data_IF_366646576034
#
_entry.id   IF_366646576034
#
_cell.length_a   1.000
_cell.length_b   1.000
_cell.length_c   1.000
_cell.angle_alpha   90.00
_cell.angle_beta   90.00
_cell.angle_gamma   90.00
#
_symmetry.space_group_name_H-M   'P 1'
#
loop_
_entity.id
_entity.type
_entity.pdbx_description
1 polymer ?
#
# COMPACT_ATOMS: atom_id res chain seq x y z
N UNK A 1 14.44 11.93 -1.69
CA UNK A 1 13.46 12.23 -0.83
C UNK A 1 12.97 13.76 -1.77
N UNK A 2 11.94 14.16 -1.55
CA UNK A 2 11.02 15.05 -1.71
C UNK A 2 10.02 15.71 -0.78
N UNK A 3 9.71 17.18 -0.60
CA UNK A 3 8.81 18.38 -0.23
C UNK A 3 7.81 18.39 -0.97
N UNK A 4 6.76 18.45 -0.40
CA UNK A 4 5.64 19.09 -1.26
C UNK A 4 4.84 19.73 -0.21
N UNK A 5 4.23 21.05 -0.46
CA UNK A 5 3.52 21.67 0.18
C UNK A 5 2.12 21.91 -0.37
N UNK A 6 0.88 21.47 0.56
CA UNK A 6 -0.21 21.75 -0.17
C UNK A 6 -1.36 21.83 0.99
N UNK A 7 -2.88 22.20 1.39
CA UNK A 7 -3.75 21.72 1.91
C UNK A 7 -4.50 20.67 1.63
N UNK A 8 -3.82 19.97 2.72
CA UNK A 8 -4.27 18.34 3.49
C UNK A 8 -5.43 18.32 3.99
N UNK A 9 -5.70 19.50 4.90
CA UNK A 9 -6.56 19.22 5.78
C UNK A 9 -7.86 20.22 5.52
N UNK A 10 -7.95 21.05 4.53
CA UNK A 10 -8.86 21.84 3.74
C UNK A 10 -9.99 22.91 4.67
N UNK A 11 -8.50 23.46 5.57
CA UNK A 11 -8.38 24.28 5.70
C UNK A 11 -8.02 26.06 5.37
N UNK A 12 -7.39 25.88 3.99
CA UNK A 12 -7.06 26.64 3.08
C UNK A 12 -5.63 27.16 3.69
N UNK A 13 -4.88 26.52 4.27
CA UNK A 13 -3.26 26.59 4.94
C UNK A 13 -3.26 25.39 4.40
N UNK A 14 -1.75 25.74 3.91
CA UNK A 14 -0.47 24.54 3.35
C UNK A 14 0.01 23.84 4.84
N UNK A 15 0.04 22.44 4.88
CA UNK A 15 0.70 21.81 4.99
C UNK A 15 2.20 21.21 4.43
N UNK A 16 3.08 21.01 5.04
CA UNK A 16 4.05 20.11 4.66
C UNK A 16 4.40 18.61 4.62
N UNK A 17 3.90 17.97 3.65
CA UNK A 17 4.82 16.40 3.01
C UNK A 17 5.96 16.30 3.21
N UNK A 18 6.16 15.64 3.86
CA UNK A 18 7.73 14.76 3.52
C UNK A 18 7.81 13.72 2.93
N UNK A 19 8.20 12.93 1.55
CA UNK A 19 8.14 11.89 1.33
C UNK A 19 9.70 11.46 0.74
N UNK A 20 9.59 10.07 0.41
CA UNK A 20 10.61 9.45 -0.40
C UNK A 20 11.36 8.17 0.22
N UNK A 21 12.21 7.69 -0.72
CA UNK A 21 12.61 6.40 -0.15
C UNK A 21 13.90 6.07 1.03
N UNK A 22 13.56 5.61 1.70
CA UNK A 22 15.13 5.03 2.88
C UNK A 22 14.76 3.93 2.94
N UNK A 23 16.04 3.28 2.67
CA UNK A 23 16.07 2.10 2.95
C UNK A 23 16.43 0.95 1.97
N UNK A 24 17.23 -0.15 1.70
CA UNK A 24 17.62 -0.99 0.78
C UNK A 24 16.74 -1.86 -0.34
N UNK A 25 16.06 -2.89 -0.61
CA UNK A 25 15.94 -3.90 -0.97
C UNK A 25 14.01 -3.86 -0.96
N UNK A 26 13.74 -3.27 -0.10
CA UNK A 26 12.14 -3.14 0.82
C UNK A 26 11.44 -2.05 0.35
N UNK A 27 12.38 -0.77 -0.58
CA UNK A 27 11.26 0.23 -0.51
C UNK A 27 11.13 0.90 0.28
N UNK A 28 11.16 1.28 1.62
CA UNK A 28 10.29 1.81 2.47
C UNK A 28 10.37 3.59 2.09
N UNK A 29 9.16 3.43 2.22
CA UNK A 29 9.15 5.12 1.72
C UNK A 29 9.15 5.69 3.29
N UNK A 30 9.67 7.19 3.11
CA UNK A 30 9.05 7.64 4.63
C UNK A 30 7.99 8.68 4.02
N UNK A 31 7.03 9.05 4.61
CA UNK A 31 5.49 10.04 4.33
C UNK A 31 5.10 10.66 5.62
N UNK A 32 5.54 11.45 5.66
CA UNK A 32 4.77 12.55 7.23
C UNK A 32 4.48 13.61 6.78
N UNK A 33 3.40 14.03 7.14
CA UNK A 33 2.39 15.21 7.00
C UNK A 33 2.90 15.99 8.25
N UNK A 34 3.25 17.64 7.99
CA UNK A 34 3.15 18.43 9.43
C UNK A 34 2.69 19.21 8.91
N UNK A 35 1.91 19.96 9.91
CA UNK A 35 0.84 21.48 10.28
C UNK A 35 2.34 22.18 11.06
N UNK A 36 2.22 23.16 10.25
CA UNK A 36 3.05 24.98 11.16
C UNK A 36 2.54 25.70 12.05
N UNK A 37 2.50 25.71 13.21
CA UNK A 37 1.46 26.48 14.16
C UNK A 37 2.91 27.02 15.29
N UNK A 38 2.54 27.90 15.19
CA UNK A 38 3.09 28.80 16.55
C UNK A 38 4.56 29.06 16.72
N UNK A 39 5.38 28.73 15.47
CA UNK A 39 6.98 27.90 15.22
C UNK A 39 7.27 27.21 15.44
N UNK A 40 6.17 25.60 15.78
CA UNK A 40 6.42 23.90 15.65
C UNK A 40 5.81 23.60 14.69
N UNK A 41 6.29 22.64 13.59
CA UNK A 41 5.67 21.71 13.23
C UNK A 41 5.09 20.53 13.87
N UNK A 42 4.11 20.17 13.92
CA UNK A 42 2.95 19.60 14.62
C UNK A 42 2.43 18.37 13.63
N UNK A 43 3.10 16.74 14.11
CA UNK A 43 2.71 15.80 12.90
C UNK A 43 1.03 15.81 13.43
N UNK A 44 0.54 15.68 11.92
CA UNK A 44 -0.66 15.02 11.78
C UNK A 44 -1.18 13.58 11.19
N UNK A 45 -0.18 13.55 10.12
CA UNK A 45 -0.32 11.95 9.50
C UNK A 45 0.86 11.29 9.48
N UNK A 46 1.13 9.98 10.14
CA UNK A 46 2.56 9.51 9.58
C UNK A 46 1.98 7.83 8.87
N UNK A 47 3.06 7.47 7.72
CA UNK A 47 2.70 6.48 7.72
C UNK A 47 2.95 4.82 8.25
N UNK A 48 3.66 4.87 9.40
CA UNK A 48 3.58 3.63 10.25
C UNK A 48 2.32 4.01 11.43
N UNK A 49 1.98 4.67 11.71
CA UNK A 49 0.73 4.47 12.43
C UNK A 49 -0.42 4.69 11.65
N UNK A 50 -0.74 4.94 10.11
CA UNK A 50 -0.88 4.26 9.35
C UNK A 50 -1.32 2.91 8.74
N UNK A 51 0.02 2.43 8.68
CA UNK A 51 0.27 1.25 8.68
C UNK A 51 -0.74 -0.14 9.43
N UNK A 52 -0.04 0.05 11.03
CA UNK A 52 -0.65 -0.25 12.05
C UNK A 52 -2.00 -0.18 12.51
N UNK A 53 -2.54 0.94 11.77
CA UNK A 53 -3.94 1.07 11.83
C UNK A 53 -4.95 0.68 11.45
N UNK A 54 -4.35 0.68 9.85
CA UNK A 54 -4.96 0.09 9.06
C UNK A 54 -4.79 -1.97 7.79
N UNK A 55 -4.24 -2.28 8.97
CA UNK A 55 -3.70 -3.67 8.90
C UNK A 55 -4.35 -4.77 7.42
N UNK A 56 -3.59 -4.95 6.99
CA UNK A 56 -4.30 -6.36 5.86
C UNK A 56 -3.77 -7.23 6.26
N UNK A 57 -4.26 -8.24 5.74
CA UNK A 57 -3.99 -9.73 5.98
C UNK A 57 -3.68 -10.66 4.46
N UNK A 58 -2.90 -11.36 4.27
CA UNK A 58 -2.72 -12.66 3.28
C UNK A 58 -2.29 -13.67 3.50
N UNK A 59 -3.12 -14.76 3.00
CA UNK A 59 -2.97 -16.28 2.45
C UNK A 59 -2.90 -16.73 0.84
N UNK A 60 -2.20 -17.92 0.65
CA UNK A 60 -1.97 -18.49 -0.19
C UNK A 60 -3.69 -19.53 0.32
N UNK A 61 -4.47 -19.90 -0.88
CA UNK A 61 -5.96 -20.63 -0.76
C UNK A 61 -5.23 -21.56 -1.95
N UNK A 62 -5.77 -22.98 -2.01
CA UNK A 62 -6.56 -24.06 -2.74
C UNK A 62 -6.32 -23.41 -3.79
N UNK A 63 -6.74 -23.95 -5.43
CA UNK A 63 -6.55 -24.28 -6.66
C UNK A 63 -5.99 -22.17 -7.04
N UNK A 64 -4.73 -22.02 -6.88
CA UNK A 64 -3.96 -21.10 -7.35
C UNK A 64 -4.70 -19.23 -7.04
N UNK A 65 -5.14 -19.58 -5.57
CA UNK A 65 -5.98 -18.16 -5.07
C UNK A 65 -5.15 -17.59 -4.02
N UNK A 66 -5.12 -16.54 -3.76
CA UNK A 66 -4.68 -15.64 -2.49
C UNK A 66 -5.62 -14.64 -2.08
N UNK A 67 -5.84 -15.05 -0.81
CA UNK A 67 -6.99 -14.25 0.11
C UNK A 67 -5.97 -13.08 0.31
N UNK A 68 -6.95 -11.77 0.47
CA UNK A 68 -6.53 -10.80 1.20
C UNK A 68 -7.63 -10.09 2.05
N UNK A 69 -7.40 -9.72 3.18
CA UNK A 69 -8.13 -9.46 3.68
C UNK A 69 -7.78 -7.96 4.48
N UNK A 70 -8.90 -7.07 4.28
CA UNK A 70 -8.51 -5.78 5.06
C UNK A 70 -9.49 -5.07 5.56
N UNK A 71 -10.46 -6.07 6.83
CA UNK A 71 -11.56 -5.90 7.06
C UNK A 71 -12.65 -5.91 6.81
N UNK A 72 -13.49 -4.64 6.63
CA UNK A 72 -14.86 -4.83 5.42
C UNK A 72 -14.09 -5.29 3.96
N UNK A 73 -13.05 -5.17 3.64
CA UNK A 73 -12.58 -5.08 1.85
C UNK A 73 -11.96 -6.59 2.27
N UNK A 74 -12.06 -7.48 1.44
CA UNK A 74 -12.12 -9.04 0.98
C UNK A 74 -11.94 -9.10 -0.16
N UNK A 75 -10.28 -9.66 -1.16
CA UNK A 75 -10.41 -10.10 -2.09
C UNK A 75 -9.86 -11.34 -2.32
N UNK A 76 -10.40 -12.32 -3.43
CA UNK A 76 -9.69 -13.41 -4.18
C UNK A 76 -9.15 -13.08 -5.10
N UNK A 77 -7.31 -13.36 -5.19
CA UNK A 77 -6.73 -13.25 -6.51
C UNK A 77 -6.42 -13.85 -7.06
N UNK A 78 -6.73 -14.34 -8.44
CA UNK A 78 -6.44 -15.40 -8.96
C UNK A 78 -4.91 -15.18 -9.49
N UNK A 79 -4.08 -16.48 -9.17
CA UNK A 79 -2.70 -16.19 -9.52
C UNK A 79 -2.37 -17.24 -10.34
N UNK A 80 -3.12 -18.09 -11.01
CA UNK A 80 -3.21 -19.11 -12.13
C UNK A 80 -2.50 -18.85 -13.42
N UNK A 81 -2.14 -17.56 -13.84
CA UNK A 81 -1.02 -17.16 -14.90
C UNK A 81 0.64 -16.87 -14.48
N UNK A 82 0.61 -17.09 -13.27
CA UNK A 82 2.05 -16.89 -12.91
C UNK A 82 2.90 -18.81 -13.10
N UNK A 83 4.09 -18.21 -13.55
CA UNK A 83 4.77 -19.57 -13.98
C UNK A 83 4.66 -20.66 -13.15
N UNK A 84 4.83 -21.94 -14.24
CA UNK A 84 4.61 -23.35 -13.92
C UNK A 84 5.63 -23.49 -12.14
N UNK A 85 6.93 -22.97 -12.45
CA UNK A 85 7.96 -23.51 -11.30
C UNK A 85 7.37 -22.94 -10.03
N UNK A 86 6.99 -21.34 -10.07
CA UNK A 86 6.49 -20.45 -9.26
C UNK A 86 5.03 -21.27 -8.51
N UNK A 87 4.26 -21.53 -9.27
CA UNK A 87 3.22 -22.01 -8.42
C UNK A 87 3.48 -23.89 -7.74
N UNK A 88 3.88 -24.49 -8.58
CA UNK A 88 4.46 -25.58 -8.03
C UNK A 88 5.74 -25.61 -6.82
N UNK A 89 6.25 -24.44 -6.33
CA UNK A 89 6.38 -23.85 -5.04
C UNK A 89 5.93 -23.89 -3.73
N UNK A 90 4.45 -23.53 -4.36
CA UNK A 90 3.45 -23.36 -3.48
C UNK A 90 2.31 -24.42 -3.09
N UNK A 91 2.41 -25.03 -4.51
CA UNK A 91 0.78 -25.66 -4.37
C UNK A 91 1.27 -27.12 -5.42
N UNK A 92 0.42 -28.52 -4.39
CA UNK A 92 0.93 -30.15 -5.01
C UNK A 92 0.49 -29.96 -6.22
N UNK A 93 0.47 -31.02 -6.64
CA UNK A 93 0.05 -31.20 -8.45
C UNK A 93 -1.72 -31.22 -8.33
N UNK A 94 -2.42 -31.39 -6.90
CA UNK A 94 -4.07 -31.31 -7.40
C UNK A 94 -4.18 -30.03 -6.36
N UNK A 95 -3.34 -28.89 -6.43
CA UNK A 95 -3.68 -27.52 -6.52
C UNK A 95 -3.90 -27.27 -4.75
N UNK A 96 -3.18 -28.24 -3.67
CA UNK A 96 -3.31 -27.63 -2.81
C UNK A 96 -2.88 -26.95 -1.90
N UNK A 97 -2.34 -26.08 -1.39
CA UNK A 97 -1.45 -25.30 -0.39
C UNK A 97 -0.96 -26.23 -0.27
N UNK A 98 0.72 -26.20 -0.32
CA UNK A 98 2.50 -27.04 0.41
C UNK A 98 3.19 -26.32 0.65
N UNK A 99 2.95 -24.81 1.66
CA UNK A 99 4.16 -24.17 1.72
C UNK A 99 3.87 -23.51 3.13
N UNK A 100 4.64 -23.30 4.28
CA UNK A 100 4.82 -23.03 5.05
C UNK A 100 4.96 -20.60 5.17
N UNK A 101 5.59 -20.76 3.65
CA UNK A 101 5.38 -19.18 3.79
C UNK A 101 4.16 -18.52 3.23
N UNK A 102 3.93 -17.40 4.19
CA UNK A 102 2.47 -16.68 3.49
C UNK A 102 2.86 -15.56 2.84
N UNK A 103 2.14 -15.67 2.48
CA UNK A 103 2.04 -13.69 1.48
C UNK A 103 1.69 -12.58 2.26
N UNK A 104 2.55 -11.51 2.82
CA UNK A 104 2.31 -10.24 3.26
C UNK A 104 1.57 -9.42 2.71
N UNK A 105 1.29 -8.32 3.46
CA UNK A 105 1.11 -6.98 2.95
C UNK A 105 2.16 -6.13 3.75
N UNK A 106 2.88 -5.18 2.36
CA UNK A 106 4.55 -4.79 3.01
C UNK A 106 3.42 -3.47 3.61
N UNK A 107 5.23 -2.65 4.01
CA UNK A 107 4.99 -1.06 4.44
C UNK A 107 4.41 -0.44 3.35
N UNK A 108 3.74 0.51 3.26
CA UNK A 108 3.45 1.74 2.56
C UNK A 108 4.87 1.94 1.69
N UNK A 109 4.57 1.70 0.31
CA UNK A 109 5.80 1.68 -1.05
C UNK A 109 5.54 3.39 -1.55
N UNK A 110 4.33 3.89 -1.52
CA UNK A 110 4.26 4.92 -2.21
C UNK A 110 3.33 5.52 -1.20
N UNK A 111 3.16 7.03 -1.10
CA UNK A 111 2.90 8.10 -1.34
C UNK A 111 2.45 9.07 -1.74
N UNK A 112 1.51 9.44 -2.35
CA UNK A 112 1.21 10.23 -3.72
C UNK A 112 0.37 11.09 -3.12
N UNK A 113 0.58 12.62 -2.93
CA UNK A 113 -0.24 13.90 -2.70
C UNK A 113 -0.95 13.53 -4.09
N UNK A 114 -2.83 13.37 -3.93
CA UNK A 114 -3.67 13.61 -5.17
C UNK A 114 -4.61 14.33 -5.39
N UNK A 115 -5.09 15.28 -6.36
CA UNK A 115 -6.09 16.15 -5.97
C UNK A 115 -7.21 16.11 -7.06
N UNK A 116 -9.05 15.92 -6.56
CA UNK A 116 -9.81 15.80 -7.75
C UNK A 116 -10.24 17.08 -8.19
N UNK A 117 -10.08 16.92 -9.23
CA UNK A 117 -10.46 18.71 -10.26
C UNK A 117 -11.44 19.46 -9.39
N UNK A 118 -12.26 19.08 -8.47
CA UNK A 118 -13.47 20.01 -7.79
C UNK A 118 -13.38 20.24 -6.23
N UNK A 119 -11.79 19.39 -5.59
CA UNK A 119 -11.48 19.75 -4.24
C UNK A 119 -10.90 20.90 -4.37
N UNK A 120 -10.90 21.67 -2.92
CA UNK A 120 -9.80 22.43 -3.05
C UNK A 120 -8.73 22.07 -1.95
N UNK A 121 -8.67 20.97 -1.47
CA UNK A 121 -7.61 20.20 -0.94
C UNK A 121 -7.11 18.77 -1.53
N UNK A 122 -6.23 18.36 -1.34
CA UNK A 122 -5.01 17.50 -1.79
C UNK A 122 -5.70 15.69 -0.87
N UNK A 123 -5.70 14.93 -1.36
CA UNK A 123 -6.20 13.69 -0.65
C UNK A 123 -4.87 13.11 -0.50
N UNK A 124 -4.67 11.47 -0.66
CA UNK A 124 -3.47 10.82 -0.40
C UNK A 124 -4.00 9.27 -1.36
N UNK A 125 -3.06 9.35 -2.09
CA UNK A 125 -3.24 7.66 -2.58
C UNK A 125 -1.93 7.11 -1.90
N UNK A 126 -2.20 5.86 -0.92
CA UNK A 126 -1.34 5.06 -0.46
C UNK A 126 -1.56 3.67 -1.17
N UNK A 127 0.28 3.59 -1.33
CA UNK A 127 0.00 1.85 -2.05
C UNK A 127 0.82 0.88 -1.15
N UNK A 128 0.69 0.20 -0.92
CA UNK A 128 1.09 -1.43 -0.35
C UNK A 128 1.32 -2.63 -0.89
N UNK A 129 2.58 -3.01 -1.04
CA UNK A 129 2.46 -4.30 -2.04
C UNK A 129 1.71 -5.60 -1.09
N UNK A 130 1.34 -6.40 -1.68
CA UNK A 130 0.97 -7.96 -1.12
C UNK A 130 2.14 -8.53 -1.86
N UNK A 131 3.13 -9.22 -0.85
CA UNK A 131 4.27 -9.52 -1.34
C UNK A 131 3.63 -10.76 -1.54
N UNK A 132 4.32 -12.00 -2.53
CA UNK A 132 4.17 -13.30 -2.24
C UNK A 132 5.11 -14.61 -1.59
N UNK A 133 6.13 -15.22 -2.09
CA UNK A 133 7.48 -16.33 -1.73
C UNK A 133 8.64 -15.10 -1.50
N UNK A 134 8.95 -14.41 -1.75
CA UNK A 134 10.21 -13.71 -1.46
C UNK A 134 9.53 -11.89 -1.56
N UNK A 135 10.15 -11.10 -1.17
CA UNK A 135 10.23 -9.92 -1.17
C UNK A 135 10.12 -9.11 -2.71
N UNK A 136 10.81 -9.60 -3.40
CA UNK A 136 10.47 -8.98 -4.90
C UNK A 136 9.08 -9.05 -5.69
N UNK A 137 8.51 -10.41 -4.92
CA UNK A 137 7.09 -11.03 -5.87
C UNK A 137 6.19 -10.21 -5.01
N UNK A 138 5.33 -9.51 -6.20
CA UNK A 138 4.76 -8.53 -5.93
C UNK A 138 3.14 -10.00 -6.54
N UNK A 139 2.16 -9.79 -6.02
CA UNK A 139 1.14 -10.54 -6.07
C UNK A 139 -0.17 -9.50 -6.84
N UNK A 140 0.40 -8.28 -6.22
CA UNK A 140 -1.00 -7.06 -6.06
C UNK A 140 -0.57 -5.70 -5.34
N UNK A 141 -1.14 -4.36 -5.83
CA UNK A 141 -0.93 -3.29 -5.06
C UNK A 141 -2.03 -3.07 -4.27
N UNK A 142 -2.10 -3.02 -3.03
CA UNK A 142 -3.50 -2.53 -1.98
C UNK A 142 -3.56 -0.64 -1.97
N UNK A 143 -4.24 -0.17 -3.04
CA UNK A 143 -4.29 1.42 -2.92
C UNK A 143 -5.64 1.83 -2.21
N UNK A 144 -4.91 2.93 -1.51
CA UNK A 144 -5.99 3.13 -0.14
C UNK A 144 -6.09 4.49 -0.34
N UNK A 145 -6.80 5.31 -0.83
CA UNK A 145 -7.23 6.93 -0.54
C UNK A 145 -7.76 7.15 0.90
N UNK A 146 -7.50 8.42 1.33
CA UNK A 146 -7.72 8.48 2.13
C UNK A 146 -7.51 10.58 2.26
N UNK A 147 -8.28 11.26 2.82
CA UNK A 147 -8.17 12.44 3.08
C UNK A 147 -7.92 12.80 4.70
N UNK A 148 -7.21 13.76 5.12
CA UNK A 148 -7.35 14.86 6.32
C UNK A 148 -7.72 15.96 7.03
N UNK A 149 -9.15 15.75 6.36
CA UNK A 149 -9.83 16.99 6.44
C UNK A 149 -9.98 17.27 7.93
N UNK A 150 -9.80 18.75 8.55
CA UNK A 150 -9.91 18.97 9.98
C UNK A 150 -8.96 18.36 10.92
N UNK A 151 -7.94 17.92 10.58
CA UNK A 151 -6.76 16.74 11.23
C UNK A 151 -7.08 15.18 11.43
N UNK A 152 -8.24 15.03 10.54
CA UNK A 152 -9.17 13.74 10.68
C UNK A 152 -8.96 12.85 9.67
N UNK A 153 -7.94 11.41 10.08
CA UNK A 153 -8.43 10.51 8.80
C UNK A 153 -9.72 9.86 8.51
N UNK A 154 -9.45 10.23 7.00
CA UNK A 154 -11.10 9.24 6.58
C UNK A 154 -10.24 8.27 5.00
N UNK A 155 -10.64 7.14 5.57
CA UNK A 155 -10.79 5.86 3.91
C UNK A 155 -11.65 6.07 3.27
N UNK A 156 -11.25 7.01 1.98
CA UNK A 156 -12.63 7.37 0.45
C UNK A 156 -12.70 6.30 0.24
N UNK A 157 -11.51 5.51 -0.20
CA UNK A 157 -11.65 3.98 -1.15
C UNK A 157 -10.45 3.22 -0.71
N UNK A 158 -10.38 1.77 -0.70
CA UNK A 158 -9.53 0.99 -1.06
C UNK A 158 -9.56 -0.48 -1.81
N UNK A 159 -8.80 -0.39 -2.68
CA UNK A 159 -8.59 -1.18 -4.10
C UNK A 159 -8.15 -2.18 -3.79
N UNK A 160 -7.93 -3.07 -5.03
CA UNK A 160 -6.32 -3.92 -5.38
C UNK A 160 -6.10 -3.58 -6.74
N UNK A 161 -5.02 -3.13 -7.23
CA UNK A 161 -4.63 -2.82 -8.35
C UNK A 161 -3.49 -4.30 -8.86
N UNK A 162 -4.12 -4.69 -9.91
CA UNK A 162 -3.44 -6.24 -10.49
C UNK A 162 -2.76 -5.94 -11.71
N UNK A 163 -1.51 -5.41 -11.67
CA UNK A 163 -0.64 -5.87 -13.12
C UNK A 163 -0.16 -7.28 -13.73
N UNK A 164 0.13 -7.38 -14.79
CA UNK A 164 0.25 -8.30 -15.95
C UNK A 164 1.36 -8.96 -15.07
N UNK A 165 1.71 -10.25 -15.13
CA UNK A 165 2.97 -10.48 -14.45
C UNK A 165 4.20 -10.22 -15.75
N UNK A 166 5.18 -9.65 -15.68
CA UNK A 166 6.39 -9.30 -16.03
C UNK A 166 7.35 -10.30 -16.36
N UNK A 167 7.99 -11.27 -16.59
CA UNK A 167 8.51 -12.25 -16.89
C UNK A 167 10.09 -11.47 -16.71
N UNK A 168 10.07 -10.53 -17.57
CA UNK A 168 11.35 -9.85 -17.06
C UNK A 168 11.53 -8.89 -16.44
N UNK A 169 11.11 -8.90 -15.31
CA UNK A 169 11.52 -8.51 -14.19
C UNK A 169 12.40 -9.39 -13.16
N UNK A 170 12.94 -10.73 -14.09
CA UNK A 170 14.02 -11.65 -13.23
C UNK A 170 15.12 -11.14 -12.83
N UNK A 171 15.57 -9.69 -13.01
CA UNK A 171 17.28 -9.55 -13.03
C UNK A 171 16.98 -8.24 -11.90
#
# INVERSE_FOLDING_TARGET
>A
MQLFIGDFTGDKKSEIMVRGGYGGSGGFEIGVIYTYENGKLIEIFNQESFATNNTCTSKFKDNYKVSVNCGKNKYLIDISKRPKEYLDSIYTPNKTVNTSINPYVDAPMGMYPIKEIYNEYYELLIEQRIVGTVNFDTIGVIETVIELLNFKLNILSKGIFLSNYDERKKY
#
